data_IF_433256778123
#
_entry.id   IF_433256778123
#
_cell.length_a   1.000
_cell.length_b   1.000
_cell.length_c   1.000
_cell.angle_alpha   90.00
_cell.angle_beta   90.00
_cell.angle_gamma   90.00
#
_symmetry.space_group_name_H-M   'P 1'
#
loop_
_entity.id
_entity.type
_entity.pdbx_description
1 polymer ?
#
# COMPACT_ATOMS: atom_id res chain seq x y z
N UNK A 1 29.31 -26.33 7.60
CA UNK A 1 30.05 -25.42 6.38
C UNK A 1 28.77 -24.53 6.08
N UNK A 2 28.78 -23.29 6.64
CA UNK A 2 28.61 -22.36 6.36
C UNK A 2 27.81 -22.27 4.39
N UNK A 3 26.63 -22.35 4.51
CA UNK A 3 26.22 -21.83 3.03
C UNK A 3 26.23 -20.68 3.03
N UNK A 4 27.36 -19.80 2.14
CA UNK A 4 27.29 -18.49 1.58
C UNK A 4 26.20 -18.20 0.50
N UNK A 5 25.04 -17.73 0.93
CA UNK A 5 23.75 -17.36 0.19
C UNK A 5 24.12 -16.10 -0.32
N UNK A 6 24.27 -15.91 -1.46
CA UNK A 6 24.58 -14.75 -2.38
C UNK A 6 23.34 -14.46 -2.85
N UNK A 7 23.22 -13.19 -2.79
CA UNK A 7 22.24 -12.45 -3.25
C UNK A 7 22.28 -11.65 -4.46
N UNK A 8 21.82 -12.94 -5.94
CA UNK A 8 22.39 -12.67 -7.08
C UNK A 8 21.46 -11.62 -8.10
N UNK A 9 20.39 -11.01 -7.13
CA UNK A 9 19.77 -10.48 -7.60
C UNK A 9 20.29 -8.89 -7.81
N UNK A 10 21.33 -8.67 -6.87
CA UNK A 10 22.23 -7.81 -6.29
C UNK A 10 23.52 -8.06 -7.27
N UNK A 11 24.18 -9.14 -8.15
CA UNK A 11 25.06 -9.16 -9.03
C UNK A 11 24.43 -9.66 -10.65
N UNK A 12 23.48 -8.70 -10.73
CA UNK A 12 23.54 -8.87 -12.65
C UNK A 12 24.62 -7.76 -12.96
N UNK A 13 25.59 -8.43 -13.25
CA UNK A 13 26.89 -7.85 -13.88
C UNK A 13 26.76 -7.53 -15.02
N UNK A 14 26.38 -5.84 -15.27
CA UNK A 14 25.96 -5.59 -16.80
C UNK A 14 27.50 -5.27 -17.68
N UNK A 15 27.79 -6.62 -18.70
CA UNK A 15 28.69 -6.46 -19.40
C UNK A 15 29.28 -5.52 -20.27
N UNK A 16 28.03 -4.55 -20.17
CA UNK A 16 27.89 -3.34 -21.40
C UNK A 16 28.63 -2.21 -20.32
N UNK A 17 29.98 -2.09 -20.73
CA UNK A 17 30.92 -0.82 -20.40
C UNK A 17 30.41 0.63 -20.71
N UNK A 18 29.27 1.08 -21.70
CA UNK A 18 29.10 1.78 -22.63
C UNK A 18 27.60 2.58 -22.13
N UNK A 19 26.44 2.06 -21.79
CA UNK A 19 25.65 2.74 -21.58
C UNK A 19 25.50 3.91 -20.31
N UNK A 20 25.21 5.10 -20.17
CA UNK A 20 25.09 5.80 -19.26
C UNK A 20 23.92 5.42 -18.46
N UNK A 21 24.74 5.60 -17.20
CA UNK A 21 24.46 4.94 -16.10
C UNK A 21 23.50 5.66 -15.10
N UNK A 22 22.50 6.32 -15.52
CA UNK A 22 21.55 7.32 -14.98
C UNK A 22 20.21 7.61 -16.46
N UNK A 23 19.76 7.58 -15.71
CA UNK A 23 18.62 7.87 -16.94
C UNK A 23 18.16 9.13 -16.71
N UNK A 24 18.29 9.64 -15.80
CA UNK A 24 17.93 11.08 -14.58
C UNK A 24 19.03 11.69 -14.36
N UNK A 25 19.18 12.59 -13.96
CA UNK A 25 20.71 13.59 -13.52
C UNK A 25 20.06 13.92 -12.08
N UNK A 26 20.79 14.05 -10.53
CA UNK A 26 20.44 14.79 -9.78
C UNK A 26 20.27 15.94 -9.79
N UNK A 27 19.20 16.68 -9.00
CA UNK A 27 18.99 18.22 -9.67
C UNK A 27 17.58 18.26 -10.94
N UNK A 28 17.38 17.28 -11.10
CA UNK A 28 16.97 17.23 -12.69
C UNK A 28 15.13 17.88 -12.48
N UNK A 29 14.84 18.73 -12.70
CA UNK A 29 12.97 18.93 -11.84
C UNK A 29 11.72 18.22 -13.31
N UNK A 30 11.16 17.40 -12.72
CA UNK A 30 10.05 16.73 -13.04
C UNK A 30 8.57 17.80 -13.62
N UNK A 31 8.28 17.45 -15.04
CA UNK A 31 6.83 17.76 -14.74
C UNK A 31 5.88 17.68 -13.59
N UNK A 32 5.79 18.69 -12.98
CA UNK A 32 5.17 19.10 -11.78
C UNK A 32 6.11 19.26 -10.22
N UNK A 33 7.26 19.54 -10.76
CA UNK A 33 8.66 20.81 -9.94
C UNK A 33 9.01 19.86 -9.36
N UNK A 34 8.43 18.33 -9.02
CA UNK A 34 9.62 17.51 -8.12
C UNK A 34 11.40 17.43 -9.07
N UNK A 35 11.74 17.65 -8.06
CA UNK A 35 13.35 17.28 -7.97
C UNK A 35 13.95 16.20 -8.10
N UNK A 36 14.55 15.58 -8.35
CA UNK A 36 15.20 14.22 -8.08
C UNK A 36 16.56 14.17 -6.93
N UNK A 37 16.50 13.50 -6.52
CA UNK A 37 17.64 13.83 -5.35
C UNK A 37 18.66 12.85 -5.87
N UNK A 38 18.18 11.29 -5.29
CA UNK A 38 19.33 10.27 -5.16
C UNK A 38 18.94 9.26 -5.84
N UNK A 39 19.15 8.31 -6.05
CA UNK A 39 18.83 6.83 -6.79
C UNK A 39 18.93 5.68 -5.55
N UNK A 40 17.89 5.13 -5.32
CA UNK A 40 17.23 3.91 -4.62
C UNK A 40 17.92 2.62 -5.42
N UNK A 41 17.57 2.47 -6.70
CA UNK A 41 17.79 1.12 -6.74
C UNK A 41 18.08 1.51 -8.39
N UNK A 42 18.63 0.58 -9.21
CA UNK A 42 18.61 0.59 -10.88
C UNK A 42 18.66 -0.93 -11.27
N UNK A 43 18.70 -1.15 -12.86
CA UNK A 43 18.73 -1.98 -13.65
C UNK A 43 18.65 -1.38 -14.63
N UNK A 44 19.65 -2.06 -15.89
CA UNK A 44 19.09 -2.14 -17.49
C UNK A 44 18.39 -0.91 -17.64
N UNK A 45 16.96 -1.26 -17.60
CA UNK A 45 15.32 -0.81 -18.23
C UNK A 45 14.84 0.11 -17.02
N UNK A 46 15.13 0.18 -15.95
CA UNK A 46 14.59 1.03 -15.04
C UNK A 46 15.49 1.34 -13.96
N UNK A 47 15.13 3.32 -13.61
CA UNK A 47 16.12 3.54 -12.13
C UNK A 47 14.57 3.52 -11.27
N UNK A 48 15.22 3.65 -9.95
CA UNK A 48 14.32 4.41 -8.78
C UNK A 48 15.18 5.24 -8.23
N UNK A 49 14.31 6.35 -7.85
CA UNK A 49 14.31 8.04 -7.23
C UNK A 49 13.75 8.26 -6.09
N UNK A 50 14.66 8.63 -5.60
CA UNK A 50 13.99 10.03 -4.44
C UNK A 50 14.26 11.46 -4.67
N UNK A 51 12.83 12.15 -3.88
CA UNK A 51 12.82 13.55 -4.49
C UNK A 51 13.22 14.18 -3.31
N UNK A 52 13.65 15.46 -3.77
CA UNK A 52 14.57 16.56 -2.61
C UNK A 52 13.81 16.63 -1.50
N UNK A 53 12.46 16.96 -1.21
CA UNK A 53 11.51 16.94 -0.51
C UNK A 53 11.19 15.58 0.21
N UNK A 54 11.30 14.22 -0.07
CA UNK A 54 11.08 13.56 0.32
C UNK A 54 10.06 12.90 0.16
N UNK A 55 8.87 13.57 -0.60
CA UNK A 55 7.68 13.06 -0.95
C UNK A 55 7.34 12.21 -1.62
N UNK A 56 8.06 12.03 -2.63
CA UNK A 56 7.68 10.87 -3.28
C UNK A 56 9.15 9.71 -3.88
N UNK A 57 8.61 8.68 -4.78
CA UNK A 57 9.75 7.81 -5.34
C UNK A 57 9.22 8.01 -6.82
N UNK A 58 10.68 7.73 -7.58
CA UNK A 58 10.02 8.02 -9.04
C UNK A 58 10.54 6.97 -9.52
N UNK A 59 9.69 5.97 -10.19
CA UNK A 59 10.48 4.71 -11.12
C UNK A 59 10.33 5.38 -12.97
N UNK A 60 11.52 5.38 -13.02
CA UNK A 60 11.91 5.90 -14.36
C UNK A 60 11.90 4.44 -15.29
N UNK A 61 11.69 4.45 -16.40
CA UNK A 61 11.86 3.50 -17.31
C UNK A 61 11.94 4.18 -18.61
N UNK A 62 12.78 3.26 -19.97
CA UNK A 62 12.56 3.19 -20.78
C UNK A 62 11.59 3.10 -21.70
N UNK A 63 11.07 3.46 -23.14
CA UNK A 63 9.87 3.33 -23.29
C UNK A 63 9.34 1.70 -24.06
N UNK A 64 10.20 1.02 -24.35
CA UNK A 64 10.08 -0.39 -24.52
C UNK A 64 9.20 -1.35 -23.03
N UNK A 65 10.17 -0.35 -22.26
CA UNK A 65 9.67 -1.53 -21.09
C UNK A 65 8.41 -0.89 -20.45
N UNK A 66 7.89 0.17 -20.50
CA UNK A 66 6.70 1.23 -19.92
C UNK A 66 5.61 0.65 -21.14
N UNK A 67 5.63 0.29 -22.48
CA UNK A 67 5.06 -0.37 -23.36
C UNK A 67 4.84 -1.38 -23.22
N UNK A 68 5.17 -2.11 -22.72
CA UNK A 68 5.25 -4.06 -22.53
C UNK A 68 4.47 -3.92 -21.37
N UNK A 69 4.85 -3.04 -20.17
CA UNK A 69 3.69 -3.14 -18.77
C UNK A 69 2.12 -2.62 -19.35
N UNK A 70 2.45 -1.55 -20.04
CA UNK A 70 0.79 -1.26 -20.76
C UNK A 70 -0.29 -2.13 -21.63
N UNK A 71 0.77 -2.30 -22.50
CA UNK A 71 0.09 -3.99 -23.37
C UNK A 71 -0.38 -5.11 -22.36
N UNK A 72 0.53 -5.56 -21.63
CA UNK A 72 0.16 -6.87 -20.62
C UNK A 72 -1.12 -6.11 -19.48
N UNK A 73 -1.88 -4.77 -19.51
CA UNK A 73 -2.42 -4.63 -18.23
C UNK A 73 -1.67 -4.13 -17.18
N UNK A 74 -0.64 -4.16 -16.66
CA UNK A 74 -0.13 -4.03 -15.21
C UNK A 74 -0.45 -2.20 -14.84
N UNK A 75 0.05 -1.24 -16.12
CA UNK A 75 -0.58 -0.25 -15.66
C UNK A 75 -0.80 0.58 -17.00
N UNK A 76 -1.38 1.57 -16.87
CA UNK A 76 -2.36 2.45 -18.14
C UNK A 76 -1.32 3.23 -18.42
N UNK A 77 -1.31 3.30 -19.58
CA UNK A 77 0.20 4.26 -20.96
C UNK A 77 0.18 6.07 -20.00
N UNK A 78 -1.29 6.40 -19.60
CA UNK A 78 -1.39 7.55 -18.73
C UNK A 78 -0.70 7.57 -17.34
N UNK A 79 -0.29 6.62 -16.61
CA UNK A 79 0.76 6.41 -15.23
C UNK A 79 1.80 6.90 -15.42
N UNK A 80 2.60 7.17 -17.04
CA UNK A 80 3.42 7.58 -17.46
C UNK A 80 3.66 9.21 -17.79
N UNK A 81 5.01 9.61 -17.24
CA UNK A 81 4.74 11.27 -17.86
C UNK A 81 5.79 11.10 -18.68
N UNK A 82 6.23 11.71 -19.57
CA UNK A 82 7.33 11.71 -20.49
C UNK A 82 8.10 12.66 -20.08
N UNK A 83 9.48 12.35 -20.13
CA UNK A 83 10.41 13.43 -19.68
C UNK A 83 11.51 13.27 -20.46
N UNK A 84 12.52 14.41 -20.85
CA UNK A 84 13.69 13.80 -21.52
C UNK A 84 14.53 13.65 -20.69
N UNK A 85 15.41 12.93 -20.95
CA UNK A 85 16.75 12.55 -19.99
C UNK A 85 17.80 13.38 -20.70
N UNK A 86 19.20 12.78 -20.12
CA UNK A 86 20.45 13.49 -20.08
C UNK A 86 20.83 12.91 -21.25
N UNK A 87 21.13 13.86 -22.75
CA UNK A 87 21.19 13.03 -24.05
C UNK A 87 20.07 13.15 -25.01
N UNK A 88 18.58 13.95 -24.45
CA UNK A 88 18.00 13.90 -25.76
C UNK A 88 16.84 12.60 -25.83
N UNK A 89 17.33 11.52 -24.98
CA UNK A 89 15.98 10.04 -24.98
C UNK A 89 15.07 10.63 -24.84
N UNK A 90 13.72 10.16 -24.87
CA UNK A 90 12.84 10.47 -24.01
C UNK A 90 12.85 9.11 -22.79
N UNK A 91 12.46 9.31 -21.28
CA UNK A 91 12.07 8.46 -20.51
C UNK A 91 10.78 8.58 -20.22
N UNK A 92 10.28 7.61 -19.39
CA UNK A 92 9.30 7.53 -18.51
C UNK A 92 9.12 7.50 -16.93
N UNK A 93 8.26 8.19 -16.34
CA UNK A 93 7.90 8.32 -15.00
C UNK A 93 7.16 8.02 -14.45
N UNK A 94 7.30 7.52 -13.33
CA UNK A 94 5.64 7.42 -12.89
C UNK A 94 6.25 7.29 -10.89
N UNK A 95 5.39 8.51 -11.06
CA UNK A 95 5.41 8.96 -9.19
C UNK A 95 5.02 8.43 -8.19
N UNK A 96 5.69 7.92 -7.25
CA UNK A 96 4.76 6.93 -6.67
C UNK A 96 4.66 8.14 -4.56
N UNK A 97 3.97 8.40 -3.97
CA UNK A 97 4.00 9.19 -2.69
C UNK A 97 5.14 8.27 -1.92
N UNK A 98 5.59 8.79 -1.53
CA UNK A 98 6.65 7.75 -0.02
C UNK A 98 6.25 7.01 0.90
N UNK A 99 4.72 7.38 0.95
CA UNK A 99 3.95 6.25 1.93
C UNK A 99 3.42 5.36 1.20
N UNK A 100 3.62 5.15 0.37
CA UNK A 100 3.37 3.55 -0.66
C UNK A 100 4.46 3.37 -1.08
N UNK A 101 4.50 1.86 -0.98
CA UNK A 101 5.76 1.24 -0.90
C UNK A 101 6.18 1.18 -2.62
N UNK A 102 7.36 1.51 -2.99
CA UNK A 102 7.47 0.81 -4.46
C UNK A 102 9.34 0.63 -4.08
N UNK A 103 9.21 -0.77 -4.89
CA UNK A 103 10.76 -1.52 -4.63
C UNK A 103 10.74 -2.69 -5.34
N UNK A 104 12.21 -3.39 -5.76
CA UNK A 104 12.15 -4.66 -5.71
C UNK A 104 11.42 -5.82 -5.19
N UNK A 105 11.01 -6.57 -4.90
CA UNK A 105 10.11 -7.65 -4.75
C UNK A 105 11.14 -8.39 -3.57
N UNK A 106 12.61 -8.83 -3.98
CA UNK A 106 13.67 -9.33 -3.57
C UNK A 106 14.07 -8.23 -1.87
N UNK A 107 14.19 -7.26 -2.24
CA UNK A 107 14.09 -6.02 -0.87
C UNK A 107 12.80 -5.98 0.04
N UNK A 108 11.67 -5.84 -0.20
CA UNK A 108 11.10 -6.09 0.70
C UNK A 108 10.43 -6.48 1.68
N UNK A 109 10.02 -6.02 2.84
CA UNK A 109 9.62 -7.04 4.50
C UNK A 109 8.46 -5.82 4.62
N UNK A 110 7.55 -7.15 5.38
CA UNK A 110 6.58 -6.31 6.02
C UNK A 110 6.96 -5.30 6.91
N UNK A 111 7.72 -5.63 7.77
CA UNK A 111 7.96 -5.23 9.45
C UNK A 111 7.22 -5.02 10.26
N UNK A 112 6.14 -6.04 10.73
CA UNK A 112 5.30 -6.33 11.13
C UNK A 112 3.78 -5.89 10.85
N UNK A 113 3.89 -5.16 9.60
CA UNK A 113 2.49 -4.67 9.23
C UNK A 113 1.63 -5.80 8.47
N UNK A 114 0.43 -5.80 9.02
CA UNK A 114 -0.50 -7.01 8.07
C UNK A 114 -0.80 -6.27 7.22
N UNK A 115 -1.25 -5.06 6.93
CA UNK A 115 -1.84 -4.05 5.83
C UNK A 115 -1.00 -4.79 5.09
N UNK A 116 0.49 -3.99 5.23
CA UNK A 116 1.55 -3.96 4.03
C UNK A 116 1.73 -5.80 3.50
N UNK A 117 1.61 -6.57 4.45
CA UNK A 117 1.74 -7.99 4.16
C UNK A 117 0.53 -8.49 3.17
N UNK A 118 -0.87 -7.68 3.66
CA UNK A 118 -1.99 -8.54 2.66
C UNK A 118 -1.76 -7.37 1.37
N UNK A 119 -1.95 -6.47 1.62
CA UNK A 119 -1.27 -5.08 0.40
C UNK A 119 -0.19 -6.35 -0.79
N UNK A 120 0.76 -6.62 -0.43
CA UNK A 120 1.78 -7.22 -1.60
C UNK A 120 1.24 -9.28 -1.66
N UNK A 121 0.99 -9.50 -0.52
CA UNK A 121 -0.03 -10.69 -1.72
C UNK A 121 -1.16 -10.60 -2.22
N UNK A 122 -2.12 -9.60 -2.29
CA UNK A 122 -3.15 -8.77 -3.25
C UNK A 122 -1.98 -8.87 -4.62
N UNK A 123 -1.26 -7.64 -4.70
CA UNK A 123 -0.86 -7.74 -5.65
C UNK A 123 0.09 -8.33 -6.63
N UNK A 124 0.60 -9.56 -5.96
CA UNK A 124 1.32 -10.67 -6.49
C UNK A 124 -0.01 -11.48 -7.12
N UNK A 125 -1.37 -11.88 -6.11
CA UNK A 125 -2.37 -12.58 -6.71
C UNK A 125 -2.54 -11.89 -8.13
N UNK A 126 -2.79 -10.47 -8.11
CA UNK A 126 -3.82 -9.70 -8.95
C UNK A 126 -2.46 -9.83 -10.39
N UNK A 127 -1.59 -9.80 -10.03
CA UNK A 127 -0.60 -9.83 -11.15
C UNK A 127 -0.28 -11.13 -11.63
N UNK A 128 -0.24 -12.25 -10.84
CA UNK A 128 -0.10 -13.93 -11.48
C UNK A 128 -1.67 -13.61 -12.43
N UNK A 129 -2.84 -13.28 -12.34
CA UNK A 129 -3.96 -13.32 -13.59
C UNK A 129 -3.45 -12.81 -14.43
N UNK A 130 -2.60 -11.40 -14.83
CA UNK A 130 -2.32 -11.10 -16.01
C UNK A 130 -0.81 -11.70 -16.83
N UNK A 131 -0.22 -12.19 -16.00
CA UNK A 131 0.76 -13.32 -16.67
C UNK A 131 1.28 -14.52 -15.37
N UNK A 132 0.98 -15.76 -15.83
CA UNK A 132 0.87 -17.19 -14.98
C UNK A 132 2.44 -17.55 -15.01
N UNK A 133 3.62 -16.93 -15.78
CA UNK A 133 4.20 -17.58 -15.82
C UNK A 133 5.47 -17.25 -15.57
N UNK A 134 5.74 -15.86 -15.39
CA UNK A 134 6.77 -14.70 -15.29
C UNK A 134 7.60 -15.19 -13.79
N UNK A 135 8.62 -14.99 -13.82
CA UNK A 135 9.68 -14.81 -12.19
C UNK A 135 8.99 -13.49 -12.02
N UNK A 136 8.25 -12.99 -10.50
CA UNK A 136 8.20 -11.91 -9.67
C UNK A 136 9.38 -11.61 -8.69
N UNK A 137 10.36 -12.37 -8.93
CA UNK A 137 11.51 -12.34 -7.87
C UNK A 137 12.27 -11.34 -7.69
N UNK A 138 12.79 -10.42 -9.30
CA UNK A 138 13.54 -9.34 -9.35
C UNK A 138 12.40 -8.56 -9.86
N UNK A 139 11.02 -8.37 -9.90
CA UNK A 139 9.92 -7.79 -9.98
C UNK A 139 9.23 -6.20 -9.14
N UNK A 140 9.43 -5.28 -10.05
CA UNK A 140 8.89 -4.40 -9.01
C UNK A 140 7.44 -4.26 -8.51
N UNK A 141 7.60 -4.23 -7.14
CA UNK A 141 6.20 -4.12 -5.96
C UNK A 141 6.23 -2.38 -6.30
N UNK A 142 4.90 -1.73 -6.86
CA UNK A 142 4.35 -0.78 -6.58
C UNK A 142 2.98 -0.81 -6.22
N UNK A 143 2.88 -0.94 -4.76
CA UNK A 143 1.73 -0.63 -3.66
C UNK A 143 0.01 0.56 -4.65
N UNK A 144 0.70 1.51 -5.14
CA UNK A 144 0.05 2.68 -5.66
C UNK A 144 -1.22 1.98 -6.24
N UNK A 145 -0.53 1.28 -7.16
CA UNK A 145 -1.42 0.20 -8.57
C UNK A 145 -2.09 -0.91 -8.13
N UNK A 146 -1.21 -1.60 -6.69
CA UNK A 146 -1.64 -2.58 -6.68
C UNK A 146 -1.30 -3.97 -7.34
N UNK A 147 0.49 -3.80 -8.02
CA UNK A 147 1.32 -4.74 -8.64
C UNK A 147 2.32 -5.04 -8.74
N UNK A 148 2.72 -6.55 -9.56
CA UNK A 148 4.11 -6.48 -9.37
C UNK A 148 4.58 -6.23 -10.66
N UNK A 149 5.67 -5.19 -11.27
CA UNK A 149 6.29 -5.11 -12.49
C UNK A 149 7.11 -5.70 -12.68
N UNK A 150 7.02 -6.81 -13.41
CA UNK A 150 7.89 -7.91 -14.44
C UNK A 150 9.40 -6.91 -14.52
N UNK A 151 10.60 -7.40 -14.25
CA UNK A 151 11.83 -7.05 -14.83
C UNK A 151 12.08 -7.72 -16.28
N UNK A 152 11.23 -9.18 -16.91
CA UNK A 152 11.24 -9.36 -17.41
C UNK A 152 13.07 -9.50 -17.97
N UNK A 153 13.71 -10.16 -16.79
CA UNK A 153 15.08 -10.55 -16.63
C UNK A 153 14.85 -11.71 -16.54
N UNK A 154 16.21 -13.25 -16.76
CA UNK A 154 16.18 -14.41 -16.88
C UNK A 154 16.71 -14.88 -15.91
N UNK A 155 15.59 -14.31 -14.36
CA UNK A 155 16.38 -14.81 -13.15
C UNK A 155 15.43 -16.30 -12.94
N UNK A 156 15.90 -17.54 -12.21
CA UNK A 156 15.10 -18.60 -11.57
C UNK A 156 13.55 -18.24 -11.22
N UNK A 157 13.03 -18.72 -11.61
CA UNK A 157 11.62 -19.06 -11.35
C UNK A 157 11.53 -19.13 -9.82
N UNK A 158 10.65 -18.46 -8.99
CA UNK A 158 10.58 -18.68 -7.21
C UNK A 158 9.22 -18.53 -7.22
N UNK A 159 8.70 -19.33 -6.72
CA UNK A 159 7.07 -19.43 -6.28
C UNK A 159 6.81 -18.12 -5.46
N UNK A 160 5.17 -17.98 -5.24
CA UNK A 160 4.73 -16.29 -5.11
C UNK A 160 4.49 -16.45 -3.59
N UNK A 161 3.90 -17.90 -2.86
CA UNK A 161 4.40 -18.54 -1.58
C UNK A 161 5.33 -18.03 -1.04
N UNK A 162 6.92 -18.41 -1.62
CA UNK A 162 8.34 -17.90 -0.97
C UNK A 162 8.73 -17.01 -0.93
N UNK A 163 7.77 -16.11 -1.63
CA UNK A 163 8.33 -14.48 -2.07
C UNK A 163 7.61 -14.18 -0.80
N UNK A 164 6.40 -14.33 -0.64
CA UNK A 164 5.42 -14.48 0.11
C UNK A 164 6.16 -14.22 2.01
N UNK A 165 6.59 -15.29 1.96
CA UNK A 165 7.44 -15.16 2.91
C UNK A 165 8.46 -15.00 3.14
N UNK A 166 9.38 -13.91 2.30
CA UNK A 166 10.48 -13.73 2.22
C UNK A 166 10.00 -12.02 3.37
N UNK A 167 9.00 -11.69 2.73
CA UNK A 167 8.61 -10.49 3.15
C UNK A 167 7.97 -10.56 4.60
N UNK A 168 7.30 -11.71 4.98
CA UNK A 168 7.14 -11.97 6.37
C UNK A 168 8.30 -11.92 7.30
N UNK A 169 9.82 -12.55 6.24
CA UNK A 169 10.90 -12.86 7.38
C UNK A 169 11.75 -11.44 7.49
N UNK A 170 12.12 -11.37 8.70
CA UNK A 170 12.97 -10.66 9.26
C UNK A 170 14.60 -10.17 9.48
N UNK A 171 15.00 -11.57 8.98
CA UNK A 171 16.44 -11.77 8.85
C UNK A 171 16.82 -11.45 7.71
N UNK A 172 16.12 -11.08 6.73
CA UNK A 172 16.51 -10.88 5.18
C UNK A 172 16.42 -12.82 3.85
N UNK A 173 16.79 -13.83 5.30
CA UNK A 173 16.76 -14.87 4.75
C UNK A 173 15.90 -15.29 3.54
N UNK A 174 16.24 -15.59 2.31
CA UNK A 174 15.56 -15.65 0.92
C UNK A 174 15.37 -17.21 0.61
N UNK A 175 14.08 -17.46 0.93
CA UNK A 175 13.96 -18.75 0.41
C UNK A 175 13.18 -18.67 -1.45
N UNK A 176 13.53 -19.52 -2.00
CA UNK A 176 14.22 -19.43 -2.94
C UNK A 176 13.47 -20.81 -3.87
N UNK A 177 12.82 -21.15 -3.02
CA UNK A 177 11.97 -22.66 -3.28
C UNK A 177 11.16 -22.44 -4.67
N UNK A 178 10.69 -23.25 -5.93
CA UNK A 178 10.13 -23.10 -6.89
C UNK A 178 8.98 -24.21 -6.82
N UNK A 179 7.91 -23.65 -7.78
CA UNK A 179 6.68 -24.07 -7.15
C UNK A 179 6.55 -25.84 -7.47
N UNK A 180 7.21 -26.34 -7.82
CA UNK A 180 7.55 -28.11 -7.27
C UNK A 180 8.22 -28.59 -5.74
N UNK A 181 9.04 -27.09 -5.62
CA UNK A 181 9.60 -27.32 -3.99
C UNK A 181 8.28 -27.33 -2.81
N UNK A 182 7.71 -26.43 -3.18
CA UNK A 182 6.36 -25.59 -2.08
C UNK A 182 5.28 -26.00 -2.22
N UNK A 183 4.68 -26.67 -1.20
CA UNK A 183 3.41 -26.86 -0.83
C UNK A 183 2.92 -25.63 0.31
N UNK A 184 1.30 -25.36 0.23
CA UNK A 184 0.67 -24.67 -1.43
C UNK A 184 1.85 -24.00 -1.99
N UNK A 185 1.87 -24.38 -3.80
CA UNK A 185 2.66 -23.94 -4.66
C UNK A 185 2.05 -22.24 -4.90
N UNK A 186 0.36 -22.55 -4.52
CA UNK A 186 0.16 -20.61 -4.89
C UNK A 186 -0.59 -20.04 -3.96
N UNK A 187 -0.16 -18.92 -3.71
CA UNK A 187 -0.82 -18.37 -3.17
C UNK A 187 -2.04 -16.89 -3.37
N UNK A 188 -2.67 -17.84 -2.29
CA UNK A 188 -4.25 -16.86 -2.36
C UNK A 188 -4.15 -16.13 -0.76
N UNK A 189 -5.61 -15.75 -0.62
CA UNK A 189 -6.13 -15.23 0.67
C UNK A 189 -5.49 -16.28 1.80
N UNK A 190 -6.15 -17.47 1.42
CA UNK A 190 -6.72 -18.44 2.33
C UNK A 190 -5.17 -19.33 2.86
N UNK A 191 -4.19 -19.04 2.35
CA UNK A 191 -2.53 -19.37 2.44
C UNK A 191 -2.24 -18.17 3.19
N UNK A 192 -2.14 -17.02 2.49
CA UNK A 192 -1.38 -15.62 3.18
C UNK A 192 -1.79 -16.10 4.13
N UNK A 193 -3.41 -15.82 4.92
CA UNK A 193 -4.05 -15.95 5.59
C UNK A 193 -3.29 -16.77 6.72
N UNK A 194 -3.14 -18.20 6.64
CA UNK A 194 -2.66 -18.84 7.51
C UNK A 194 -1.13 -18.48 8.07
N UNK A 195 -0.52 -18.26 6.90
CA UNK A 195 0.98 -18.02 7.26
C UNK A 195 1.31 -16.70 7.85
N UNK A 196 0.52 -15.96 7.59
CA UNK A 196 0.23 -14.57 8.58
C UNK A 196 -0.35 -14.66 9.97
N UNK A 197 -1.21 -16.05 10.27
CA UNK A 197 -1.46 -15.78 11.55
C UNK A 197 0.03 -17.27 12.22
N UNK A 198 0.80 -17.92 11.81
CA UNK A 198 1.37 -18.23 11.79
C UNK A 198 2.81 -17.85 12.26
N UNK A 199 2.68 -16.28 11.74
CA UNK A 199 3.54 -15.30 11.97
C UNK A 199 2.75 -14.52 13.25
N UNK A 200 2.33 -14.50 13.94
CA UNK A 200 1.48 -14.10 14.84
C UNK A 200 0.78 -12.59 14.66
N UNK A 201 0.46 -12.96 13.17
CA UNK A 201 -0.50 -11.71 12.54
C UNK A 201 -2.36 -11.75 12.88
N UNK A 202 -2.75 -10.91 14.10
CA UNK A 202 -3.89 -11.13 14.12
C UNK A 202 -4.66 -10.64 12.89
N UNK A 203 -5.28 -11.69 12.29
CA UNK A 203 -6.76 -11.77 11.53
C UNK A 203 -7.97 -11.70 12.03
N UNK A 204 -9.25 -11.42 11.32
CA UNK A 204 -10.28 -11.65 11.75
C UNK A 204 -10.68 -13.19 11.06
N UNK A 205 -11.49 -13.85 11.42
CA UNK A 205 -12.22 -15.22 11.51
C UNK A 205 -12.63 -14.76 10.52
N UNK A 206 -13.49 -13.99 9.81
CA UNK A 206 -14.12 -14.12 8.69
C UNK A 206 -13.36 -13.86 7.45
N UNK A 207 -14.54 -14.59 6.43
CA UNK A 207 -13.39 -14.69 4.92
C UNK A 207 -14.08 -13.61 4.16
N UNK A 208 -12.86 -12.55 3.43
CA UNK A 208 -13.83 -11.73 2.71
C UNK A 208 -14.60 -11.49 1.53
N UNK A 209 -15.77 -10.91 1.25
CA UNK A 209 -16.73 -11.00 0.65
C UNK A 209 -16.45 -10.92 -0.94
N UNK A 210 -14.92 -10.36 -1.26
CA UNK A 210 -14.26 -10.24 -2.41
C UNK A 210 -13.24 -10.61 -2.67
N UNK A 211 -13.15 -11.40 -3.81
CA UNK A 211 -11.32 -12.21 -3.90
C UNK A 211 -10.82 -11.27 -5.39
N UNK A 212 -9.37 -11.50 -5.20
CA UNK A 212 -8.88 -11.18 -6.33
C UNK A 212 -9.11 -11.94 -7.66
N UNK A 213 -9.36 -10.64 -8.71
CA UNK A 213 -9.46 -10.82 -9.89
C UNK A 213 -11.16 -10.93 -10.08
N UNK A 214 -11.91 -10.24 -8.99
CA UNK A 214 -13.58 -9.98 -9.16
C UNK A 214 -13.10 -9.01 -9.34
N UNK A 215 -14.74 -8.01 -10.66
CA UNK A 215 -15.07 -7.35 -11.19
C UNK A 215 -16.17 -6.54 -10.35
N UNK A 216 -15.90 -4.78 -9.70
CA UNK A 216 -17.03 -4.59 -9.11
C UNK A 216 -17.40 -3.14 -9.86
N UNK A 217 -18.85 -3.49 -9.53
CA UNK A 217 -19.57 -2.14 -10.81
C UNK A 217 -20.46 -1.84 -9.90
N UNK A 218 -20.92 -0.31 -9.93
CA UNK A 218 -21.54 0.62 -9.11
C UNK A 218 -21.77 1.55 -10.25
N UNK A 219 -23.19 2.46 -9.46
CA UNK A 219 -23.36 3.75 -9.79
C UNK A 219 -22.41 4.70 -9.71
N UNK A 220 -21.53 5.30 -10.30
CA UNK A 220 -20.16 5.82 -10.30
C UNK A 220 -19.13 5.44 -10.14
N UNK A 221 -18.78 4.24 -10.98
CA UNK A 221 -17.12 4.45 -11.60
C UNK A 221 -17.56 4.61 -12.95
N UNK A 222 -16.61 5.16 -13.30
CA UNK A 222 -16.47 5.61 -14.95
C UNK A 222 -16.47 4.29 -15.77
N UNK A 223 -15.62 3.02 -14.94
CA UNK A 223 -15.24 1.87 -15.97
C UNK A 223 -15.69 0.88 -14.63
N UNK A 224 -15.97 -0.42 -14.99
CA UNK A 224 -15.57 -1.70 -14.01
C UNK A 224 -14.35 -1.35 -13.02
N UNK A 225 -14.14 -1.79 -12.06
CA UNK A 225 -12.87 -2.15 -11.57
C UNK A 225 -12.54 -3.11 -11.11
N UNK A 226 -11.30 -3.80 -10.75
CA UNK A 226 -11.52 -5.22 -10.59
C UNK A 226 -10.22 -5.28 -9.10
N UNK A 227 -11.14 -6.26 -8.65
CA UNK A 227 -10.25 -6.04 -6.96
C UNK A 227 -8.88 -7.11 -7.13
N UNK A 228 -8.12 -6.10 -6.75
CA UNK A 228 -6.52 -7.07 -6.27
C UNK A 228 -6.85 -7.71 -4.86
N UNK A 229 -7.30 -7.37 -3.96
CA UNK A 229 -7.42 -8.42 -2.69
C UNK A 229 -7.73 -7.40 -1.81
N UNK A 230 -8.07 -8.16 -0.59
CA UNK A 230 -8.21 -7.18 0.78
C UNK A 230 -6.77 -6.84 1.17
N UNK A 231 -7.37 -5.78 2.16
CA UNK A 231 -5.92 -4.92 2.83
C UNK A 231 -6.12 -4.79 4.26
N UNK A 232 -7.46 -5.05 4.43
CA UNK A 232 -7.81 -5.04 6.01
C UNK A 232 -8.84 -5.78 6.36
N UNK A 233 -9.14 -6.40 7.09
CA UNK A 233 -10.43 -7.12 7.44
C UNK A 233 -10.84 -6.76 8.89
N UNK A 234 -12.52 -6.31 8.96
CA UNK A 234 -12.57 -6.43 10.81
C UNK A 234 -14.19 -6.66 10.78
N UNK A 235 -14.84 -7.10 11.71
CA UNK A 235 -16.46 -7.42 12.19
C UNK A 235 -17.38 -6.64 11.13
N UNK A 236 -16.66 -5.07 11.01
CA UNK A 236 -17.55 -4.18 11.20
C UNK A 236 -17.61 -3.60 9.24
N UNK A 237 -15.98 -3.49 8.64
CA UNK A 237 -15.93 -3.38 7.37
C UNK A 237 -14.23 -4.17 6.91
N UNK A 238 -14.12 -4.27 5.35
CA UNK A 238 -13.74 -4.75 4.96
C UNK A 238 -12.89 -3.92 3.87
N UNK A 239 -11.51 -3.35 3.62
CA UNK A 239 -10.73 -2.57 2.91
C UNK A 239 -9.72 -3.61 1.87
N UNK A 240 -9.98 -2.83 0.21
CA UNK A 240 -10.01 -3.71 -0.80
C UNK A 240 -9.08 -2.56 -1.77
N UNK A 241 -7.81 -3.04 -2.22
CA UNK A 241 -7.11 -2.90 -3.04
C UNK A 241 -7.83 -2.72 -4.10
N UNK A 242 -8.25 -2.02 -4.84
CA UNK A 242 -8.42 -1.86 -6.54
C UNK A 242 -7.10 -1.56 -7.59
N UNK A 243 -7.42 -2.32 -8.67
CA UNK A 243 -6.26 -2.22 -10.00
C UNK A 243 -6.01 -0.85 -10.21
N UNK A 244 -5.17 0.11 -9.68
CA UNK A 244 -4.78 1.40 -10.24
C UNK A 244 -5.28 1.90 -8.67
N UNK A 245 -5.09 3.37 -9.02
CA UNK A 245 -4.75 4.26 -7.22
C UNK A 245 -6.22 4.47 -6.86
N UNK A 246 -6.99 3.26 -6.61
CA UNK A 246 -8.21 3.38 -5.91
C UNK A 246 -8.39 2.06 -4.99
N UNK A 247 -9.09 2.45 -4.04
CA UNK A 247 -9.18 1.80 -2.99
C UNK A 247 -10.83 1.63 -2.72
N UNK A 248 -11.23 0.61 -2.16
CA UNK A 248 -12.66 0.52 -1.90
C UNK A 248 -13.00 -0.56 -0.54
N UNK A 249 -13.42 0.58 0.05
CA UNK A 249 -14.13 0.23 1.82
C UNK A 249 -15.78 -0.22 1.28
N UNK A 250 -16.00 -1.41 1.85
CA UNK A 250 -17.30 -1.89 2.24
C UNK A 250 -17.65 -2.06 3.58
N UNK A 251 -18.70 -1.50 3.85
CA UNK A 251 -19.18 -1.04 5.32
C UNK A 251 -20.39 -2.47 5.12
N UNK A 252 -20.51 -3.11 6.55
CA UNK A 252 -21.57 -4.24 6.97
C UNK A 252 -22.68 -3.02 7.24
N UNK A 253 -24.31 -3.46 6.92
CA UNK A 253 -25.01 -2.72 7.14
C UNK A 253 -25.60 -1.81 8.49
N UNK A 254 -25.06 -2.90 9.54
CA UNK A 254 -25.56 -2.06 10.43
C UNK A 254 -24.82 -1.43 10.50
N UNK A 255 -23.31 -1.43 10.62
CA UNK A 255 -22.47 -0.41 11.21
C UNK A 255 -22.33 0.94 10.00
N UNK A 256 -22.60 0.76 9.08
CA UNK A 256 -22.75 1.74 7.61
C UNK A 256 -23.86 2.82 8.22
N UNK A 257 -25.28 2.04 8.90
CA UNK A 257 -26.35 2.85 9.75
C UNK A 257 -25.90 3.54 10.29
N UNK A 258 -24.88 2.66 11.62
CA UNK A 258 -24.52 3.52 12.87
C UNK A 258 -23.99 4.79 12.32
N UNK A 259 -23.06 4.72 11.35
CA UNK A 259 -22.09 5.77 10.84
C UNK A 259 -22.93 6.87 10.77
N UNK A 260 -24.01 6.61 9.23
CA UNK A 260 -25.34 7.57 8.90
C UNK A 260 -25.85 8.25 10.16
N UNK A 261 -26.27 7.29 11.28
CA UNK A 261 -26.90 8.38 12.29
C UNK A 261 -26.13 9.08 13.18
N UNK A 262 -24.91 8.87 13.46
CA UNK A 262 -23.97 9.81 14.51
C UNK A 262 -23.59 11.13 12.99
N UNK A 263 -23.93 11.05 11.95
CA UNK A 263 -23.12 11.75 11.47
C UNK A 263 -22.12 11.95 10.78
N UNK A 264 -21.43 10.34 10.97
CA UNK A 264 -19.93 10.22 10.84
C UNK A 264 -19.48 10.52 9.58
N UNK A 265 -20.10 10.00 8.30
CA UNK A 265 -20.76 9.33 7.44
C UNK A 265 -21.88 9.86 6.88
N UNK A 266 -21.76 10.83 5.44
CA UNK A 266 -23.71 11.22 5.32
C UNK A 266 -23.76 10.26 3.69
N UNK A 267 -25.12 9.71 3.75
CA UNK A 267 -25.39 8.72 3.51
C UNK A 267 -25.48 9.16 1.63
N UNK A 268 -25.82 10.09 1.04
CA UNK A 268 -24.84 10.51 -0.32
C UNK A 268 -23.86 10.23 -0.75
N UNK A 269 -22.83 10.16 0.14
CA UNK A 269 -21.43 9.25 -0.08
C UNK A 269 -21.38 8.11 -0.53
N UNK A 270 -22.18 7.08 0.09
CA UNK A 270 -22.54 6.04 0.65
C UNK A 270 -22.54 5.27 -1.52
N UNK A 271 -21.95 4.47 -1.69
CA UNK A 271 -22.76 3.70 -2.74
C UNK A 271 -23.23 2.31 -2.77
N UNK A 272 -24.29 2.11 -3.37
CA UNK A 272 -25.17 0.32 -3.37
C UNK A 272 -24.46 -0.47 -3.51
N UNK A 273 -23.81 -1.68 -3.53
CA UNK A 273 -23.08 -2.31 -3.99
C UNK A 273 -23.94 -4.07 -3.39
N UNK A 274 -24.39 -4.73 -4.76
CA UNK A 274 -25.23 -5.71 -4.79
C UNK A 274 -24.17 -7.06 -4.74
N UNK A 275 -24.03 -7.75 -3.72
CA UNK A 275 -22.44 -8.62 -2.85
C UNK A 275 -23.58 -9.68 -2.59
N UNK A 276 -23.90 -11.09 -3.30
CA UNK A 276 -23.92 -12.21 -2.56
C UNK A 276 -25.61 -12.29 -2.52
N UNK A 277 -26.52 -11.56 -2.95
CA UNK A 277 -27.97 -10.85 -2.72
C UNK A 277 -28.21 -10.09 -1.52
N UNK A 278 -26.95 -9.13 -0.96
CA UNK A 278 -27.55 -8.44 -0.64
C UNK A 278 -26.80 -7.27 -0.69
N UNK A 279 -27.54 -5.94 0.18
CA UNK A 279 -26.97 -4.64 -0.50
C UNK A 279 -25.93 -4.58 0.94
N UNK A 280 -24.56 -3.80 -0.07
CA UNK A 280 -23.36 -3.31 0.91
C UNK A 280 -23.25 -2.01 1.18
N UNK A 281 -22.87 -1.31 1.54
CA UNK A 281 -22.77 0.17 1.57
C UNK A 281 -21.13 -0.05 0.83
N UNK A 282 -20.61 1.16 -0.01
CA UNK A 282 -19.30 1.17 0.01
C UNK A 282 -18.84 2.74 -0.34
N UNK A 283 -17.56 3.11 -0.02
CA UNK A 283 -17.02 4.10 -0.60
C UNK A 283 -15.67 3.81 -1.46
N UNK A 284 -15.34 4.54 -2.12
CA UNK A 284 -14.42 4.62 -3.41
C UNK A 284 -13.10 6.06 -3.01
N UNK A 285 -12.14 5.70 -2.88
CA UNK A 285 -11.19 6.83 -2.31
C UNK A 285 -9.43 6.25 -2.93
N UNK A 286 -9.47 7.34 -3.35
CA UNK A 286 -7.58 7.02 -3.87
C UNK A 286 -6.81 6.24 -3.03
N UNK A 287 -5.70 5.41 -3.24
CA UNK A 287 -4.84 5.71 -2.46
C UNK A 287 -3.71 6.45 -2.34
N UNK A 288 -3.64 7.68 -3.03
CA UNK A 288 -3.02 8.48 -2.17
C UNK A 288 -3.25 9.14 -1.03
N UNK A 289 -4.30 8.97 -0.60
CA UNK A 289 -4.44 9.42 0.41
C UNK A 289 -4.58 8.07 2.10
N UNK A 290 -4.44 8.11 3.02
CA UNK A 290 -4.49 7.12 3.93
C UNK A 290 -6.07 7.24 4.25
N UNK A 291 -5.97 5.36 4.55
CA UNK A 291 -7.13 4.63 4.47
C UNK A 291 -6.93 3.18 5.55
N UNK A 292 -6.51 3.76 6.95
CA UNK A 292 -5.92 2.63 7.41
C UNK A 292 -6.39 2.73 8.96
N UNK A 293 -6.04 1.62 9.78
CA UNK A 293 -6.54 0.86 10.88
C UNK A 293 -5.36 2.00 11.89
N UNK A 294 -5.98 1.93 13.41
CA UNK A 294 -4.81 3.27 13.72
C UNK A 294 -4.10 2.17 14.44
N UNK A 295 -4.21 0.97 14.46
CA UNK A 295 -3.22 0.00 15.46
C UNK A 295 -2.05 -0.75 14.47
N UNK A 296 -2.61 -0.78 13.08
CA UNK A 296 -1.38 -1.35 12.00
C UNK A 296 -1.55 -0.31 10.48
N UNK A 297 -0.25 1.09 10.79
CA UNK A 297 -0.46 1.99 10.51
C UNK A 297 0.93 1.72 9.44
N UNK A 298 0.76 2.56 8.36
CA UNK A 298 1.44 1.67 6.96
C UNK A 298 1.79 3.22 6.14
N UNK A 299 1.01 3.97 6.39
CA UNK A 299 1.12 5.40 5.91
C UNK A 299 2.16 6.39 6.58
N UNK A 300 3.35 7.32 6.10
CA UNK A 300 4.07 8.12 6.80
C UNK A 300 3.43 9.30 6.73
N UNK A 301 3.23 9.68 8.44
CA UNK A 301 2.71 11.40 9.09
C UNK A 301 3.84 12.09 8.90
N UNK A 302 3.74 13.22 7.83
CA UNK A 302 4.31 14.36 7.86
C UNK A 302 3.50 15.57 9.20
N UNK A 303 4.22 16.30 9.22
CA UNK A 303 3.34 17.25 10.03
C UNK A 303 2.29 17.93 10.16
N UNK A 304 2.11 17.84 8.25
CA UNK A 304 0.44 18.05 7.75
C UNK A 304 -0.37 17.42 7.58
N UNK A 305 -0.27 15.65 7.79
CA UNK A 305 -1.16 14.55 8.08
C UNK A 305 -1.24 14.53 9.66
N UNK A 306 -0.07 14.88 10.33
CA UNK A 306 -0.27 14.90 12.25
C UNK A 306 -2.06 15.39 12.70
N UNK A 307 -1.54 16.90 11.52
CA UNK A 307 -2.44 18.09 12.21
C UNK A 307 -4.16 17.16 11.22
N UNK A 308 -4.25 16.89 10.14
CA UNK A 308 -5.24 16.68 9.63
C UNK A 308 -5.79 15.05 10.49
N UNK A 309 -4.82 14.10 10.92
CA UNK A 309 -4.65 13.05 12.13
C UNK A 309 -5.68 13.56 13.31
N UNK A 310 -4.98 14.67 13.92
CA UNK A 310 -5.80 15.17 15.04
C UNK A 310 -6.98 15.85 14.97
N UNK A 311 -7.12 16.83 13.97
CA UNK A 311 -8.60 17.15 13.16
C UNK A 311 -9.64 16.46 13.33
N UNK A 312 -9.44 14.71 12.82
CA UNK A 312 -10.34 13.55 12.07
C UNK A 312 -10.83 13.19 13.45
N UNK A 313 -9.41 12.75 14.28
CA UNK A 313 -10.06 12.48 15.78
C UNK A 313 -10.78 13.37 16.62
N UNK A 314 -11.04 14.31 17.03
CA UNK A 314 -11.39 15.13 17.17
C UNK A 314 -12.61 15.88 16.55
N UNK A 315 -12.83 15.35 15.48
CA UNK A 315 -14.24 15.80 15.00
C UNK A 315 -14.86 14.59 15.23
N UNK A 316 -14.29 13.09 14.89
CA UNK A 316 -14.71 11.60 15.52
C UNK A 316 -14.93 11.83 16.92
N UNK A 317 -14.35 12.28 17.26
CA UNK A 317 -14.83 11.95 19.21
C UNK A 317 -16.31 13.10 19.61
N UNK A 318 -16.31 14.38 19.02
CA UNK A 318 -17.13 15.36 19.00
C UNK A 318 -18.56 14.42 18.54
N UNK A 319 -18.22 13.59 17.35
CA UNK A 319 -19.60 13.04 16.95
C UNK A 319 -20.49 11.47 17.64
N UNK A 320 -19.36 10.98 18.14
CA UNK A 320 -19.37 9.72 18.71
C UNK A 320 -18.62 9.58 20.00
N UNK A 321 -19.31 10.32 21.30
CA UNK A 321 -18.74 10.62 22.35
C UNK A 321 -17.71 9.67 23.20
N UNK A 322 -18.53 8.17 22.77
CA UNK A 322 -18.28 7.30 23.84
C UNK A 322 -17.37 5.96 22.88
N UNK A 323 -16.76 6.63 21.60
CA UNK A 323 -16.20 5.50 20.66
C UNK A 323 -15.02 5.47 20.95
N UNK A 324 -14.68 4.03 21.11
CA UNK A 324 -13.10 3.73 20.97
C UNK A 324 -12.48 3.50 19.94
N UNK A 325 -11.31 4.42 19.33
CA UNK A 325 -10.41 4.78 18.08
C UNK A 325 -8.86 4.03 18.00
N UNK A 326 -9.05 3.41 18.96
CA UNK A 326 -7.30 2.63 18.90
C UNK A 326 -7.46 1.71 17.72
N UNK A 327 -8.18 1.14 17.67
CA UNK A 327 -8.41 0.24 16.30
C UNK A 327 -9.19 0.96 15.24
N UNK A 328 -10.10 1.88 15.54
CA UNK A 328 -10.55 2.51 14.20
C UNK A 328 -9.81 2.97 13.23
N UNK A 329 -11.04 2.97 11.94
CA UNK A 329 -10.22 3.30 10.53
C UNK A 329 -10.33 4.50 10.33
N UNK A 330 -9.00 5.07 10.43
CA UNK A 330 -9.03 6.57 9.83
C UNK A 330 -8.44 7.07 8.19
N UNK A 331 -9.48 7.66 8.11
CA UNK A 331 -9.85 8.12 6.24
C UNK A 331 -9.58 9.00 6.65
N UNK A 332 -8.62 9.42 5.57
CA UNK A 332 -8.25 10.84 5.19
C UNK A 332 -8.87 11.59 4.81
N UNK A 333 -9.35 11.36 3.33
CA UNK A 333 -10.21 11.69 2.30
C UNK A 333 -11.35 12.72 3.17
N UNK A 334 -11.99 12.10 3.97
CA UNK A 334 -13.42 12.39 4.84
C UNK A 334 -12.86 13.18 6.02
N UNK A 335 -11.72 13.24 6.27
CA UNK A 335 -11.20 14.05 7.90
C UNK A 335 -11.90 13.28 8.88
N UNK A 336 -12.16 11.64 8.97
CA UNK A 336 -12.58 11.15 10.11
C UNK A 336 -12.21 10.26 10.35
N UNK A 337 -12.46 9.22 11.35
CA UNK A 337 -11.96 8.11 12.06
C UNK A 337 -13.32 7.39 12.67
N UNK A 338 -13.59 6.20 11.80
CA UNK A 338 -14.48 5.35 11.93
C UNK A 338 -14.34 4.14 12.69
N UNK A 339 -14.96 4.09 14.46
CA UNK A 339 -14.57 3.28 15.55
C UNK A 339 -14.78 2.07 15.21
N UNK A 340 -14.03 0.97 15.64
CA UNK A 340 -14.46 -0.11 15.89
C UNK A 340 -15.22 -0.64 17.35
N UNK A 341 -15.03 0.21 18.37
CA UNK A 341 -15.51 -0.38 19.53
C UNK A 341 -16.23 0.93 20.22
N UNK A 342 -16.43 0.28 21.49
CA UNK A 342 -17.10 1.49 22.55
C UNK A 342 -15.93 1.47 23.67
N UNK A 343 -15.81 2.73 24.54
CA UNK A 343 -14.96 3.14 25.22
C UNK A 343 -15.31 2.00 27.08
N UNK A 344 -14.38 2.48 27.73
CA UNK A 344 -14.67 1.17 28.88
C UNK A 344 -15.59 2.23 30.21
N UNK A 345 -15.88 1.72 30.81
CA UNK A 345 -17.17 2.67 31.42
C UNK A 345 -16.25 3.44 32.14
N UNK A 346 -16.42 4.63 32.53
CA UNK A 346 -15.42 5.45 33.12
C UNK A 346 -14.25 6.21 32.69
N UNK A 347 -14.41 5.70 31.44
CA UNK A 347 -12.72 6.21 30.49
C UNK A 347 -13.39 7.67 30.20
N UNK A 348 -12.03 8.05 29.96
CA UNK A 348 -11.89 9.44 29.50
C UNK A 348 -11.60 9.55 28.22
N UNK A 349 -12.43 9.97 27.46
CA UNK A 349 -12.23 9.69 25.61
C UNK A 349 -11.19 10.97 24.90
N UNK A 350 -11.24 11.65 25.78
CA UNK A 350 -10.03 12.64 25.38
C UNK A 350 -8.68 12.56 25.78
N UNK A 351 -8.60 11.75 27.15
CA UNK A 351 -7.41 11.32 27.85
C UNK A 351 -6.79 10.18 26.86
N UNK A 352 -7.87 9.08 26.55
CA UNK A 352 -7.55 8.35 25.23
C UNK A 352 -7.50 8.84 23.94
N UNK A 353 -7.48 9.42 23.32
CA UNK A 353 -7.35 9.91 22.28
C UNK A 353 -5.91 10.35 21.75
N UNK A 354 -5.86 11.60 23.00
CA UNK A 354 -4.66 12.04 23.59
C UNK A 354 -3.09 10.91 23.33
N UNK A 355 -3.35 10.10 24.17
CA UNK A 355 -2.52 9.07 24.83
C UNK A 355 -2.72 7.73 23.27
N UNK A 356 -3.72 7.74 22.49
CA UNK A 356 -3.04 7.21 21.18
C UNK A 356 -2.58 7.79 20.35
N UNK A 357 -2.86 9.26 19.94
CA UNK A 357 -2.21 10.27 19.18
C UNK A 357 -0.72 10.27 19.64
N UNK A 358 -0.57 10.50 20.66
CA UNK A 358 0.88 10.10 21.04
C UNK A 358 1.48 8.88 20.88
N UNK A 359 1.54 7.63 21.35
CA UNK A 359 1.89 6.74 20.72
C UNK A 359 1.83 6.57 19.22
N UNK A 360 1.09 7.38 17.95
CA UNK A 360 1.49 7.29 16.87
C UNK A 360 2.18 7.85 16.41
N UNK A 361 2.55 9.54 17.23
CA UNK A 361 3.60 9.87 17.18
C UNK A 361 4.96 9.01 16.90
N UNK A 362 4.62 9.02 18.23
CA UNK A 362 5.77 8.57 18.89
C UNK A 362 6.80 7.49 18.60
N UNK A 363 5.75 6.10 18.07
CA UNK A 363 5.42 4.79 17.47
C UNK A 363 4.83 4.69 16.70
N UNK A 364 4.95 5.12 15.72
CA UNK A 364 4.05 4.44 14.11
C UNK A 364 5.02 4.68 13.61
N UNK A 365 5.31 3.80 12.59
CA UNK A 365 6.39 3.29 11.33
C UNK A 365 6.92 4.52 10.52
N UNK A 366 6.63 5.96 10.57
CA UNK A 366 7.41 6.72 10.13
C UNK A 366 7.46 8.40 11.26
N UNK A 367 7.25 8.15 12.38
CA UNK A 367 7.94 9.04 13.38
C UNK A 367 9.22 9.72 13.02
N UNK A 368 9.52 9.61 11.63
CA UNK A 368 10.61 10.68 10.60
C UNK A 368 10.42 11.86 10.57
N UNK A 369 8.69 12.48 10.27
CA UNK A 369 9.04 13.76 10.64
C UNK A 369 9.63 14.19 11.86
N UNK A 370 10.87 15.07 11.85
CA UNK A 370 11.33 16.01 13.25
C UNK A 370 10.37 17.16 13.05
N UNK A 371 8.99 16.46 14.53
CA UNK A 371 8.25 17.61 15.20
C UNK A 371 9.54 18.02 15.51
N UNK A 372 9.33 19.88 16.18
CA UNK A 372 10.17 20.75 16.86
C UNK A 372 8.71 20.11 17.70
N UNK A 373 9.24 20.69 19.49
CA UNK A 373 8.62 20.62 20.11
C UNK A 373 7.52 21.35 20.11
N UNK A 374 7.23 22.59 19.45
CA UNK A 374 6.41 23.68 19.18
C UNK A 374 4.95 23.09 18.59
N UNK A 375 5.96 22.33 17.76
CA UNK A 375 4.66 21.96 16.57
C UNK A 375 4.33 20.70 17.61
N UNK A 376 4.82 19.74 18.14
CA UNK A 376 4.14 18.94 18.90
C UNK A 376 3.24 19.63 20.47
N UNK A 377 3.57 20.92 20.60
CA UNK A 377 2.84 21.19 21.91
C UNK A 377 1.44 21.62 21.37
N UNK A 378 1.55 22.46 19.53
CA UNK A 378 0.34 22.83 19.39
C UNK A 378 -0.43 21.72 18.88
N UNK A 379 -0.14 20.33 18.22
CA UNK A 379 -0.72 19.63 18.17
C UNK A 379 -1.30 18.98 19.45
N UNK A 380 -0.48 18.52 20.50
CA UNK A 380 -1.17 18.26 21.84
C UNK A 380 -2.51 19.22 22.75
N UNK A 381 -2.53 20.48 21.67
CA UNK A 381 -3.52 21.62 22.33
C UNK A 381 -4.92 21.47 21.73
N UNK A 382 -4.42 20.54 20.34
CA UNK A 382 -5.84 20.44 19.29
C UNK A 382 -6.64 19.56 20.00
N UNK A 383 -6.22 18.65 20.78
CA UNK A 383 -6.85 17.35 21.73
C UNK A 383 -7.43 17.08 22.66
#
# INVERSE_FOLDING_TARGET
>A
MSEFIVNEAKFVIDLDDGIKDELLSPGQILPGGLEIESKLDRAHNFQIYEVVDGSAQVLVVREALMRRWADEGYLPSSAFMRVEAAGGEYVYALVSPCSLVMGRVSALRAYGSLRYALNFAAALQFSRTLNPDISFRDGIYCELYGVVLPSYSRVREVCDHALFLNVLSPDQTEDLSSRAEMSPSELNYYVAAMDLRQHGFALAAEEPLLHSGEIVEAAGFDCPERVCGVTALSENFELYALHGEKQLLLLKPRFAQQLIDCALLEAYQLLNLRLGGEFVRALIFSKRQPAETLNDRHYGLDVTSAFRLALALKKSRTLTPQADFTDGLYLASLGVILPQGTLAEGMDGQAVDRALFASIIEHGPFANAPFDYAELDALKALL
#
